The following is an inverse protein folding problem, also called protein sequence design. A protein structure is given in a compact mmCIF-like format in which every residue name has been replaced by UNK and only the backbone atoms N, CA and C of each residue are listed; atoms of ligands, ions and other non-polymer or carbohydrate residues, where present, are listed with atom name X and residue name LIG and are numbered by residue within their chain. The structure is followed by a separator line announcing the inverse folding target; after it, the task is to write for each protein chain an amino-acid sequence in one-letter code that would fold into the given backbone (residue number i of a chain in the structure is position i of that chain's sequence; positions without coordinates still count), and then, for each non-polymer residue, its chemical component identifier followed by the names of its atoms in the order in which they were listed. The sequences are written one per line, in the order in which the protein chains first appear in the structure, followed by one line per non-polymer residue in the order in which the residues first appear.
data_IF_629664090657
#
_entry.id   IF_629664090657
#
_cell.length_a   1.000
_cell.length_b   1.000
_cell.length_c   1.000
_cell.angle_alpha   90.00
_cell.angle_beta   90.00
_cell.angle_gamma   90.00
#
_symmetry.space_group_name_H-M   'P 1'
#
loop_
_entity.id
_entity.type
_entity.pdbx_description
1 polymer ?
#
# COMPACT_ATOMS: atom_id res chain seq x y z
N UNK A 1 12.15 -19.01 7.79
CA UNK A 1 11.62 -18.66 6.75
C UNK A 1 11.77 -17.15 5.79
N UNK A 2 12.51 -17.31 4.30
CA UNK A 2 13.19 -16.30 3.69
C UNK A 2 12.19 -15.67 2.85
N UNK A 3 11.78 -14.36 3.13
CA UNK A 3 10.40 -13.61 2.82
C UNK A 3 11.73 -13.27 1.00
N UNK A 4 11.62 -13.88 -0.07
CA UNK A 4 11.82 -13.07 -1.07
C UNK A 4 10.49 -12.03 -1.86
N UNK A 5 11.03 -10.74 -2.16
CA UNK A 5 10.41 -10.40 -2.89
C UNK A 5 10.16 -10.72 -4.22
N UNK A 6 8.34 -10.52 -5.01
CA UNK A 6 8.12 -11.21 -6.53
C UNK A 6 8.50 -10.13 -6.96
N UNK A 7 9.31 -10.46 -8.02
CA UNK A 7 9.12 -9.56 -9.59
C UNK A 7 8.49 -9.20 -10.08
N UNK A 8 8.15 -7.97 -11.27
CA UNK A 8 7.44 -7.35 -11.62
C UNK A 8 6.66 -8.39 -12.68
N UNK A 9 7.05 -9.43 -13.26
CA UNK A 9 7.20 -10.51 -14.39
C UNK A 9 6.04 -11.91 -13.24
N UNK A 10 6.55 -12.28 -12.26
CA UNK A 10 6.12 -12.78 -11.12
C UNK A 10 4.30 -12.53 -10.91
N UNK A 11 4.29 -11.17 -10.70
CA UNK A 11 3.12 -10.51 -10.28
C UNK A 11 2.12 -10.93 -11.04
N UNK A 12 2.73 -10.34 -12.87
CA UNK A 12 1.71 -10.45 -13.86
C UNK A 12 1.06 -11.58 -14.03
N UNK A 13 2.56 -13.27 -13.88
CA UNK A 13 2.07 -14.58 -14.09
C UNK A 13 1.10 -14.78 -13.28
N UNK A 14 0.79 -14.23 -11.85
CA UNK A 14 -0.21 -14.82 -10.81
C UNK A 14 -1.44 -13.78 -11.20
N UNK A 15 -1.47 -12.88 -11.68
CA UNK A 15 -2.76 -12.33 -11.89
C UNK A 15 -3.79 -12.74 -13.53
N UNK A 16 -2.38 -12.86 -14.63
CA UNK A 16 -2.66 -13.80 -15.24
C UNK A 16 -3.57 -15.27 -15.34
N UNK A 17 -2.91 -16.10 -14.01
CA UNK A 17 -3.52 -17.24 -14.07
C UNK A 17 -4.56 -17.18 -12.98
N UNK A 18 -4.58 -16.10 -11.34
CA UNK A 18 -5.48 -16.18 -10.64
C UNK A 18 -6.66 -14.71 -10.91
N UNK A 19 -7.01 -14.83 -11.69
CA UNK A 19 -8.11 -13.50 -12.42
C UNK A 19 -9.15 -13.30 -11.21
N UNK A 20 -9.29 -14.06 -9.85
CA UNK A 20 -10.45 -14.87 -9.54
C UNK A 20 -10.33 -13.63 -7.84
N UNK A 21 -8.47 -13.54 -7.59
CA UNK A 21 -8.02 -13.08 -6.93
C UNK A 21 -8.88 -11.90 -6.24
N UNK A 22 -9.96 -12.04 -4.88
CA UNK A 22 -10.03 -10.99 -4.45
C UNK A 22 -9.71 -9.74 -3.67
N UNK A 23 -8.74 -10.28 -3.01
CA UNK A 23 -8.24 -9.77 -1.60
C UNK A 23 -6.58 -10.02 -1.83
N UNK A 24 -5.53 -9.14 -1.90
CA UNK A 24 -4.22 -9.08 -1.37
C UNK A 24 -3.66 -7.68 -0.34
N UNK A 25 -2.25 -8.00 -0.26
CA UNK A 25 -1.44 -7.60 0.97
C UNK A 25 -0.04 -7.13 -0.04
N UNK A 26 0.50 -6.37 0.51
CA UNK A 26 1.79 -5.84 -0.23
C UNK A 26 2.39 -5.17 0.94
N UNK A 27 3.72 -5.97 1.17
CA UNK A 27 4.90 -5.55 1.96
C UNK A 27 5.60 -3.99 1.31
N UNK A 28 5.59 -4.14 0.03
CA UNK A 28 6.68 -3.04 -0.67
C UNK A 28 5.91 -1.69 -1.03
N UNK A 29 6.72 -1.02 -1.47
CA UNK A 29 6.37 0.68 -1.58
C UNK A 29 5.25 0.14 -2.67
N UNK A 30 4.21 1.82 -2.57
CA UNK A 30 3.11 1.75 -3.64
C UNK A 30 3.38 2.89 -4.85
N UNK A 31 3.93 2.09 -6.06
CA UNK A 31 4.54 3.04 -7.40
C UNK A 31 3.75 2.51 -7.79
N UNK A 32 3.89 3.48 -8.92
CA UNK A 32 2.73 3.68 -10.42
C UNK A 32 3.07 2.79 -11.40
N UNK A 33 4.47 1.53 -11.25
CA UNK A 33 4.32 0.48 -12.30
C UNK A 33 3.74 -0.63 -11.43
N UNK A 34 3.73 -0.71 -9.95
CA UNK A 34 2.91 -1.43 -9.34
C UNK A 34 1.75 -1.51 -9.42
N UNK A 35 0.92 -0.16 -8.88
CA UNK A 35 -0.49 -0.16 -9.54
C UNK A 35 -0.88 -0.04 -11.12
N UNK A 36 0.06 0.24 -11.93
CA UNK A 36 -0.51 -0.27 -13.53
C UNK A 36 -0.66 -2.01 -13.19
N UNK A 37 0.50 -2.61 -12.54
CA UNK A 37 0.64 -4.38 -13.16
C UNK A 37 -0.99 -4.61 -12.17
N UNK A 38 -1.36 -4.49 -10.82
CA UNK A 38 -2.36 -4.58 -10.20
C UNK A 38 -3.60 -4.20 -11.17
N UNK A 39 -3.77 -2.61 -11.69
CA UNK A 39 -5.30 -2.63 -12.43
C UNK A 39 -5.19 -3.15 -13.39
N UNK A 40 -4.29 -3.69 -14.36
CA UNK A 40 -4.13 -4.69 -15.68
C UNK A 40 -4.72 -6.15 -15.70
N UNK A 41 -4.16 -6.74 -13.85
CA UNK A 41 -3.99 -8.05 -13.84
C UNK A 41 -4.99 -8.61 -13.00
N UNK A 42 -5.68 -7.48 -11.84
CA UNK A 42 -6.29 -8.43 -11.16
C UNK A 42 -7.93 -7.50 -10.62
N UNK A 43 -8.43 -7.30 -12.31
CA UNK A 43 -9.93 -6.75 -11.86
C UNK A 43 -10.33 -7.06 -11.07
N UNK A 44 -10.48 -8.55 -10.35
CA UNK A 44 -11.32 -8.55 -9.07
C UNK A 44 -11.36 -8.32 -7.96
N UNK A 45 -10.30 -7.66 -7.70
CA UNK A 45 -9.80 -7.15 -6.48
C UNK A 45 -10.87 -6.10 -5.87
N UNK A 46 -11.00 -6.64 -4.44
CA UNK A 46 -12.13 -5.96 -3.97
C UNK A 46 -11.32 -5.26 -2.62
N UNK A 47 -10.37 -6.28 -1.40
CA UNK A 47 -9.67 -5.62 -0.55
C UNK A 47 -8.25 -5.56 -0.78
N UNK A 48 -7.40 -4.45 -0.76
CA UNK A 48 -6.13 -4.20 -1.06
C UNK A 48 -5.58 -3.73 0.12
N UNK A 49 -4.64 -3.83 0.64
CA UNK A 49 -3.33 -3.35 1.97
C UNK A 49 -2.22 -3.30 1.36
N UNK A 50 -1.67 -1.78 1.34
CA UNK A 50 -0.15 -1.58 1.62
C UNK A 50 -0.40 -0.76 3.06
N UNK A 51 0.94 -1.40 3.56
CA UNK A 51 0.91 -1.00 4.67
C UNK A 51 2.67 -0.32 5.07
N UNK A 52 2.79 0.57 5.98
CA UNK A 52 3.88 0.60 6.56
C UNK A 52 4.96 0.68 5.61
N UNK A 53 4.66 1.26 4.47
CA UNK A 53 5.72 1.94 2.91
C UNK A 53 5.14 2.68 2.40
N UNK A 54 6.40 3.25 1.45
CA UNK A 54 6.00 4.06 1.02
C UNK A 54 4.77 4.28 0.25
N UNK A 55 4.15 5.38 -0.16
CA UNK A 55 2.74 4.97 -0.89
C UNK A 55 2.79 6.11 -1.43
N UNK A 56 2.86 6.25 -3.12
CA UNK A 56 2.61 7.10 -4.27
C UNK A 56 1.45 7.52 -4.12
N UNK A 57 0.82 9.07 -4.14
CA UNK A 57 -0.44 9.84 -3.97
C UNK A 57 -1.23 9.65 -5.79
N UNK A 58 -0.54 9.53 -6.87
CA UNK A 58 -1.23 9.21 -7.42
C UNK A 58 -1.23 7.75 -8.11
N UNK A 59 -0.06 6.97 -7.75
CA UNK A 59 -0.25 5.27 -8.25
C UNK A 59 -1.85 4.79 -7.02
N UNK A 60 -1.83 5.57 -5.78
CA UNK A 60 -3.24 5.15 -4.92
C UNK A 60 -4.40 5.30 -5.92
N UNK A 61 -4.26 6.76 -6.15
CA UNK A 61 -5.64 7.30 -7.33
C UNK A 61 -5.76 6.41 -8.23
N UNK A 62 -4.43 6.00 -9.24
CA UNK A 62 -4.84 4.75 -10.14
C UNK A 62 -5.81 3.62 -9.93
N UNK A 63 -5.08 3.35 -8.75
CA UNK A 63 -5.74 2.08 -8.17
C UNK A 63 -7.48 2.05 -7.61
N UNK A 64 -7.45 3.57 -6.94
CA UNK A 64 -9.21 4.00 -6.76
C UNK A 64 -9.78 4.10 -8.13
N UNK A 65 -9.93 4.42 -8.62
CA UNK A 65 -9.98 4.68 -10.44
C UNK A 65 -10.40 3.55 -10.80
N UNK A 66 -9.14 2.74 -11.51
CA UNK A 66 -9.09 1.86 -12.01
C UNK A 66 -9.56 0.18 -11.42
N UNK A 67 -9.68 -0.16 -10.49
CA UNK A 67 -10.32 -1.25 -10.05
C UNK A 67 -11.79 -1.23 -9.89
N UNK A 68 -12.69 -1.91 -10.78
CA UNK A 68 -14.06 -1.61 -10.43
C UNK A 68 -14.43 -2.76 -9.41
N UNK A 69 -13.94 -3.01 -8.69
CA UNK A 69 -14.50 -4.37 -7.82
C UNK A 69 -13.80 -3.56 -6.38
N UNK A 70 -12.98 -2.80 -6.53
CA UNK A 70 -12.54 -2.14 -5.13
C UNK A 70 -13.23 -1.84 -3.86
N UNK A 71 -13.51 -2.68 -2.99
CA UNK A 71 -14.32 -2.29 -1.95
C UNK A 71 -13.63 -1.58 -0.47
N UNK A 72 -12.32 -1.85 -0.33
CA UNK A 72 -11.57 -1.90 1.13
C UNK A 72 -9.84 -1.71 0.48
N UNK A 73 -9.46 -0.25 0.70
CA UNK A 73 -8.08 -0.14 0.29
C UNK A 73 -7.45 0.48 1.78
N UNK A 74 -6.78 -0.30 1.95
CA UNK A 74 -5.60 0.23 3.05
C UNK A 74 -4.34 0.83 3.06
N UNK A 75 -4.49 2.15 3.41
CA UNK A 75 -2.71 2.52 3.29
C UNK A 75 -2.34 3.10 4.92
N UNK A 76 -2.73 2.32 5.57
CA UNK A 76 -2.61 3.09 7.04
C UNK A 76 -1.05 2.63 7.08
N UNK A 77 -0.23 3.68 8.15
CA UNK A 77 0.53 3.86 8.11
C UNK A 77 1.84 3.90 7.11
N UNK A 78 1.29 4.36 5.66
CA UNK A 78 1.97 5.18 4.40
C UNK A 78 2.72 6.39 5.06
N UNK A 79 3.94 6.21 4.22
CA UNK A 79 4.48 7.97 4.05
C UNK A 79 4.29 8.11 2.43
N UNK A 80 4.18 9.44 2.34
CA UNK A 80 3.42 9.56 1.41
C UNK A 80 4.48 10.81 0.50
N UNK A 81 5.00 10.43 -0.01
CA UNK A 81 5.95 11.82 -0.70
C UNK A 81 4.98 12.33 -1.46
N UNK A 82 5.80 14.18 -1.80
CA UNK A 82 5.02 15.20 -1.75
C UNK A 82 5.68 15.62 -3.54
N UNK A 83 5.27 15.44 -4.35
CA UNK A 83 5.57 15.23 -6.25
C UNK A 83 6.73 16.64 -6.30
N UNK A 84 6.15 17.80 -5.43
CA UNK A 84 7.34 18.66 -6.09
C UNK A 84 8.68 19.48 -4.98
N UNK A 85 8.54 18.69 -4.08
CA UNK A 85 9.58 19.25 -2.61
C UNK A 85 10.56 18.21 -2.28
N UNK A 86 10.04 16.49 -2.61
CA UNK A 86 10.57 15.75 -2.04
C UNK A 86 10.29 15.40 -0.60
N UNK A 87 9.38 16.14 0.13
CA UNK A 87 9.18 16.49 1.21
C UNK A 87 8.09 14.99 1.50
N UNK A 88 8.34 14.34 2.24
CA UNK A 88 7.88 13.28 3.04
C UNK A 88 6.15 13.74 3.82
N UNK A 89 5.79 12.74 3.93
CA UNK A 89 4.66 13.38 5.13
C UNK A 89 3.63 12.19 5.76
N UNK A 90 3.39 11.93 7.06
CA UNK A 90 2.57 11.00 7.28
C UNK A 90 1.19 10.78 6.86
N UNK A 91 0.41 12.10 6.40
CA UNK A 91 -0.57 12.20 5.71
C UNK A 91 -0.80 11.90 4.10
N UNK A 92 -1.82 11.43 3.70
CA UNK A 92 -2.22 11.62 2.04
C UNK A 92 -2.53 13.40 2.15
N UNK A 93 -2.51 13.46 0.63
CA UNK A 93 -3.79 14.56 0.00
C UNK A 93 -4.91 14.61 0.65
N UNK A 94 -5.33 15.79 0.74
CA UNK A 94 -6.76 15.36 1.37
C UNK A 94 -7.26 14.84 -0.34
N UNK A 95 -6.94 15.42 -1.00
CA UNK A 95 -7.96 14.66 -2.78
C UNK A 95 -7.83 13.37 -2.52
N UNK A 96 -6.94 12.67 -2.24
CA UNK A 96 -6.84 11.11 -2.60
C UNK A 96 -7.92 10.77 -1.26
N UNK A 97 -7.88 11.07 -0.35
CA UNK A 97 -8.97 11.07 1.21
C UNK A 97 -9.81 11.30 0.50
N UNK A 98 -10.23 12.21 -0.07
CA UNK A 98 -11.88 11.97 -0.92
C UNK A 98 -12.28 11.58 -1.83
N UNK A 99 -11.37 11.32 -2.49
CA UNK A 99 -11.54 10.06 -3.77
C UNK A 99 -11.74 9.00 -3.19
N UNK A 100 -10.78 8.70 -2.20
CA UNK A 100 -11.26 7.11 -1.74
C UNK A 100 -12.22 6.75 -0.66
N UNK A 101 -12.90 7.96 0.26
CA UNK A 101 -13.97 7.90 0.83
C UNK A 101 -15.42 8.21 -0.12
N UNK A 102 -14.98 8.63 -0.90
CA UNK A 102 -16.46 8.93 -1.83
C UNK A 102 -16.71 7.39 -2.44
N UNK A 103 -15.53 6.89 -2.97
CA UNK A 103 -15.99 5.36 -4.03
C UNK A 103 -15.67 4.16 -3.41
N UNK A 104 -15.34 4.53 -1.71
CA UNK A 104 -15.09 3.21 -1.31
C UNK A 104 -15.52 2.49 -0.40
N UNK A 105 -15.96 1.24 -0.17
CA UNK A 105 -16.86 0.73 0.86
C UNK A 105 -16.03 1.62 2.66
N UNK A 106 -14.57 1.21 2.31
CA UNK A 106 -13.89 1.30 3.31
C UNK A 106 -12.06 1.93 3.06
N UNK A 107 -11.97 3.06 3.55
CA UNK A 107 -10.64 3.43 2.85
C UNK A 107 -9.83 4.09 4.13
N UNK A 108 -8.87 3.42 4.41
CA UNK A 108 -7.99 3.42 5.29
C UNK A 108 -6.92 4.02 5.80
N UNK A 109 -6.37 5.22 5.93
CA UNK A 109 -5.38 6.01 6.50
C UNK A 109 -5.23 6.58 7.52
N UNK A 110 -3.86 6.15 8.49
CA UNK A 110 -3.91 6.38 9.56
C UNK A 110 -3.79 7.77 9.65
N UNK A 111 -3.36 8.31 11.28
CA UNK A 111 -3.38 9.98 11.43
C UNK A 111 -2.17 9.87 11.92
N UNK A 112 -1.70 11.28 12.16
CA UNK A 112 0.09 11.82 12.83
C UNK A 112 -0.16 10.93 14.21
N UNK A 113 -0.79 11.44 15.05
CA UNK A 113 -0.64 10.59 16.35
C UNK A 113 -0.66 9.08 16.58
N UNK A 114 -0.27 8.51 15.68
CA UNK A 114 0.09 6.79 15.75
C UNK A 114 1.21 6.64 15.66
N UNK A 115 1.09 5.93 17.04
CA UNK A 115 3.02 5.35 17.46
C UNK A 115 3.27 4.48 16.41
N UNK A 116 2.54 3.84 15.63
CA UNK A 116 2.80 2.93 14.54
C UNK A 116 3.44 3.52 13.41
N UNK A 117 2.69 5.21 13.20
CA UNK A 117 2.95 5.81 11.87
C UNK A 117 4.22 6.30 12.46
N UNK A 118 4.69 7.09 13.67
CA UNK A 118 5.96 7.83 14.33
C UNK A 118 7.04 7.08 14.19
N UNK A 119 6.84 5.59 14.44
CA UNK A 119 7.70 4.99 14.57
C UNK A 119 8.32 4.83 12.73
N UNK A 120 7.89 4.39 11.73
CA UNK A 120 7.81 4.31 10.60
C UNK A 120 8.63 5.75 10.25
N UNK A 121 7.62 6.45 10.47
CA UNK A 121 8.43 8.04 10.23
C UNK A 121 9.75 8.14 10.87
N UNK A 122 9.99 7.79 11.88
CA UNK A 122 11.63 7.56 12.53
C UNK A 122 12.34 6.94 11.49
N UNK A 123 11.96 5.74 11.04
CA UNK A 123 12.79 4.92 9.74
C UNK A 123 13.23 5.59 8.87
N UNK A 124 11.47 6.30 8.38
CA UNK A 124 11.91 6.54 7.21
C UNK A 124 13.44 8.01 6.79
N UNK A 125 13.37 8.76 8.08
CA UNK A 125 13.89 9.45 8.13
C UNK A 125 15.82 9.00 8.45
N UNK A 126 15.59 7.97 8.75
CA UNK A 126 17.13 7.48 9.17
C UNK A 126 18.30 7.15 7.83
N UNK A 127 18.98 7.74 8.20
CA UNK A 127 20.32 7.72 6.77
C UNK A 127 21.04 6.20 6.63
N UNK A 128 20.24 5.72 7.30
CA UNK A 128 20.44 3.81 7.26
C UNK A 128 19.32 3.03 6.83
N UNK A 129 18.36 3.76 6.11
CA UNK A 129 17.21 3.20 6.28
C UNK A 129 16.93 1.98 5.46
N UNK A 130 18.07 1.83 4.18
CA UNK A 130 17.67 0.59 3.48
C UNK A 130 18.05 -0.48 4.52
N UNK A 131 18.52 -0.82 5.47
CA UNK A 131 18.77 -2.19 6.35
C UNK A 131 17.40 -2.19 7.41
N UNK A 132 16.70 -0.99 6.89
CA UNK A 132 15.16 -1.18 8.44
C UNK A 132 14.20 -1.81 7.68
N UNK A 133 13.77 -0.81 6.34
CA UNK A 133 12.28 -1.61 6.03
C UNK A 133 12.25 -2.87 6.08
N UNK A 134 13.45 -3.95 6.17
CA UNK A 134 13.38 -5.85 6.21
C UNK A 134 12.86 -5.64 7.09
N UNK A 135 13.16 -5.00 8.50
CA UNK A 135 13.28 -4.94 9.84
C UNK A 135 11.35 -4.96 10.07
N UNK A 136 10.80 -3.95 9.93
CA UNK A 136 9.71 -3.61 10.61
C UNK A 136 8.67 -4.46 9.32
N UNK A 137 9.18 -4.62 8.41
CA UNK A 137 7.85 -5.66 7.59
C UNK A 137 8.24 -6.83 7.95
N UNK A 138 9.68 -7.46 8.25
CA UNK A 138 9.16 -8.79 9.07
C UNK A 138 8.60 -8.67 10.77
N UNK A 139 8.82 -7.56 11.33
CA UNK A 139 7.81 -8.32 12.41
C UNK A 139 6.64 -7.66 12.50
N UNK A 140 5.82 -6.69 11.40
CA UNK A 140 4.59 -6.39 11.66
C UNK A 140 4.01 -7.18 10.32
N UNK A 141 4.26 -7.32 9.23
CA UNK A 141 3.68 -8.11 8.29
C UNK A 141 2.18 -8.59 8.38
N UNK A 142 2.45 -9.72 9.71
CA UNK A 142 1.20 -10.73 10.25
C UNK A 142 0.43 -9.77 10.56
N UNK A 143 0.17 -8.33 10.81
CA UNK A 143 -0.59 -7.78 11.28
C UNK A 143 -1.72 -6.83 9.71
N UNK A 144 -2.66 -6.82 10.39
CA UNK A 144 -3.59 -5.97 9.31
C UNK A 144 -4.85 -4.54 9.65
N UNK A 145 -5.01 -3.81 9.43
CA UNK A 145 -6.88 -3.48 10.01
C UNK A 145 -7.64 -4.25 9.05
N UNK A 146 -7.56 -4.76 7.98
CA UNK A 146 -8.11 -5.66 7.35
C UNK A 146 -7.80 -6.88 7.91
N UNK A 147 -8.82 -7.51 9.07
CA UNK A 147 -9.35 -8.60 9.97
C UNK A 147 -8.50 -10.19 8.87
N UNK A 148 -9.17 -10.47 7.31
CA UNK A 148 -9.20 -11.13 7.06
C UNK A 148 -7.85 -11.11 5.99
N UNK A 149 -6.70 -10.33 6.01
CA UNK A 149 -5.23 -10.11 5.86
C UNK A 149 -4.19 -10.53 6.68
N UNK A 150 -5.07 -10.39 8.26
CA UNK A 150 -4.08 -11.00 8.97
C UNK A 150 -3.31 -12.60 9.14
N UNK A 151 -2.31 -12.79 10.02
CA UNK A 151 -1.80 -14.50 9.66
C UNK A 151 -1.15 -14.99 10.99
#
# INVERSE_FOLDING_TARGET
MTVREVSSVELQAIGENCRNLTTMKFTTMLSKDLANIIVCNFPSLERLSFRCNYACIDASMSLIIGLPNLKIFNLSHCIFPQNTTGILGMRPKDELVQAGTKKLVRFMVCCSDCTICQDVWKQANNPNRYKLEFRYVKERWKTDEIKELEL
#
